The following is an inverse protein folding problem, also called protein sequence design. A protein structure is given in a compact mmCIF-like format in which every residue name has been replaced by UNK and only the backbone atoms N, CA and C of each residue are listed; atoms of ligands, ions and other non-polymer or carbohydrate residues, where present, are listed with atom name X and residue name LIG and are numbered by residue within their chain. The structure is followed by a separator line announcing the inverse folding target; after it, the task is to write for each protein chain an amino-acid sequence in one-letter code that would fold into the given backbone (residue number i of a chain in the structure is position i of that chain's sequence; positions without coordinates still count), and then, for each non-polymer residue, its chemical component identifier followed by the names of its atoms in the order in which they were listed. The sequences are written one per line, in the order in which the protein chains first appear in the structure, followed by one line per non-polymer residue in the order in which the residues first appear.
data_IF_507389147835
#
_entry.id   IF_507389147835
#
_cell.length_a   1.000
_cell.length_b   1.000
_cell.length_c   1.000
_cell.angle_alpha   90.00
_cell.angle_beta   90.00
_cell.angle_gamma   90.00
#
_symmetry.space_group_name_H-M   'P 1'
#
loop_
_entity.id
_entity.type
_entity.pdbx_description
1 polymer ?
#
# COMPACT_ATOMS: atom_id res chain seq x y z
N UNK A 1 -7.65 -27.38 14.72
CA UNK A 1 -7.81 -27.41 13.24
C UNK A 1 -6.86 -27.60 12.91
N UNK A 2 -7.46 -28.82 11.65
CA UNK A 2 -5.81 -29.08 10.62
C UNK A 2 -6.10 -28.12 9.90
N UNK A 3 -5.05 -27.62 9.15
CA UNK A 3 -4.67 -26.70 8.28
C UNK A 3 -5.40 -26.76 6.97
N UNK A 4 -5.91 -26.31 6.27
CA UNK A 4 -6.66 -26.30 4.64
C UNK A 4 -5.52 -26.49 3.67
N UNK A 5 -4.95 -27.18 3.25
CA UNK A 5 -3.86 -26.94 2.59
C UNK A 5 -4.47 -26.25 1.19
N UNK A 6 -2.90 -25.40 0.14
CA UNK A 6 -3.41 -24.85 -0.80
C UNK A 6 -4.20 -25.49 -2.35
N UNK A 7 -3.69 -26.69 -2.16
CA UNK A 7 -4.23 -27.96 -2.70
C UNK A 7 -5.52 -27.91 -3.58
N UNK A 8 -6.40 -27.56 -2.22
CA UNK A 8 -7.75 -27.87 -1.99
C UNK A 8 -9.03 -26.63 -3.02
N UNK A 9 -7.80 -25.79 -3.29
CA UNK A 9 -8.91 -24.25 -3.58
C UNK A 9 -7.50 -24.17 -5.61
N UNK A 10 -6.49 -24.93 -5.52
CA UNK A 10 -6.37 -25.06 -7.25
C UNK A 10 -7.02 -25.81 -7.78
N UNK A 11 -7.82 -25.72 -9.23
CA UNK A 11 -8.01 -26.20 -10.15
C UNK A 11 -7.41 -27.59 -10.38
N UNK A 12 -8.18 -28.68 -11.12
CA UNK A 12 -7.76 -30.09 -10.86
C UNK A 12 -6.51 -29.86 -12.44
N UNK A 13 -6.77 -29.00 -13.37
CA UNK A 13 -5.93 -29.00 -14.37
C UNK A 13 -4.37 -28.28 -14.18
N UNK A 14 -4.21 -27.60 -12.71
CA UNK A 14 -2.83 -27.15 -12.64
C UNK A 14 -2.14 -28.08 -12.21
N UNK A 15 -0.90 -27.70 -13.03
CA UNK A 15 0.59 -28.68 -12.70
C UNK A 15 1.39 -27.65 -11.93
N UNK A 16 1.83 -28.16 -10.69
CA UNK A 16 2.95 -27.20 -10.64
C UNK A 16 3.98 -27.04 -11.35
N UNK A 17 4.40 -28.01 -12.00
CA UNK A 17 5.85 -27.77 -12.81
C UNK A 17 5.74 -26.96 -13.78
N UNK A 18 4.55 -25.95 -14.00
CA UNK A 18 4.38 -24.89 -15.21
C UNK A 18 4.16 -23.62 -13.84
N UNK A 19 4.26 -23.74 -12.97
CA UNK A 19 4.60 -22.42 -11.92
C UNK A 19 5.56 -22.31 -11.44
N UNK A 20 5.86 -20.78 -11.61
CA UNK A 20 6.64 -20.39 -10.08
C UNK A 20 5.80 -19.52 -9.68
N UNK A 21 6.84 -19.55 -8.22
CA UNK A 21 6.03 -18.55 -7.38
C UNK A 21 6.75 -17.23 -7.12
N UNK A 22 5.80 -16.37 -7.35
CA UNK A 22 6.99 -14.72 -7.02
C UNK A 22 6.01 -14.59 -5.70
N UNK A 23 7.12 -14.69 -4.78
CA UNK A 23 6.90 -13.94 -3.72
C UNK A 23 7.38 -12.48 -3.28
N UNK A 24 6.57 -12.02 -3.63
CA UNK A 24 6.89 -10.29 -3.78
C UNK A 24 7.30 -9.98 -2.03
N UNK A 25 7.94 -8.96 -1.99
CA UNK A 25 8.14 -8.24 -0.87
C UNK A 25 8.62 -6.77 -0.80
N UNK A 26 8.90 -6.37 0.48
CA UNK A 26 9.40 -4.86 0.03
C UNK A 26 10.75 -4.63 -0.37
N UNK A 27 10.51 -3.43 -1.71
CA UNK A 27 11.47 -3.53 -2.39
C UNK A 27 12.44 -2.13 -1.62
N UNK A 28 11.99 -2.12 -0.23
CA UNK A 28 12.77 -0.42 0.22
C UNK A 28 12.11 0.58 -0.23
N UNK A 29 11.25 0.87 -1.25
CA UNK A 29 9.58 1.81 -1.66
C UNK A 29 9.18 1.55 -1.24
N UNK A 30 8.34 0.61 -2.11
CA UNK A 30 6.55 0.37 -1.25
C UNK A 30 6.36 -1.15 -0.86
N UNK A 31 5.40 -1.09 -0.27
CA UNK A 31 5.23 -2.43 -0.18
C UNK A 31 4.05 -3.29 -1.00
N UNK A 32 4.63 -4.49 -1.38
CA UNK A 32 3.63 -4.79 -2.74
C UNK A 32 2.66 -5.19 -2.43
N UNK A 33 1.85 -5.01 -1.38
CA UNK A 33 0.57 -5.27 -0.59
C UNK A 33 -0.45 -4.20 -1.10
N UNK A 34 0.41 -3.09 -1.22
CA UNK A 34 0.12 -1.91 -1.34
C UNK A 34 -0.22 -1.27 -2.88
N UNK A 35 0.95 -1.78 -3.69
CA UNK A 35 0.98 -2.01 -4.87
C UNK A 35 -0.19 -2.84 -5.59
N UNK A 36 -0.53 -4.00 -5.67
CA UNK A 36 -1.67 -4.87 -5.63
C UNK A 36 -2.97 -4.18 -5.20
N UNK A 37 -2.76 -3.47 -4.04
CA UNK A 37 -4.36 -3.04 -3.67
C UNK A 37 -4.72 -1.83 -4.60
N UNK A 38 -3.91 -1.24 -5.35
CA UNK A 38 -3.81 0.62 -5.92
C UNK A 38 -3.52 0.50 -7.28
N UNK A 39 -2.68 -0.36 -7.57
CA UNK A 39 -1.66 0.06 -9.33
C UNK A 39 -1.76 -1.21 -10.21
N UNK A 40 -2.63 -1.63 -10.39
CA UNK A 40 -2.24 -2.82 -11.54
C UNK A 40 -1.35 -2.72 -12.76
N UNK A 41 -1.09 -2.32 -13.05
CA UNK A 41 0.11 -2.07 -14.51
C UNK A 41 1.38 -2.06 -13.42
N UNK A 42 1.62 -1.09 -12.46
CA UNK A 42 2.64 -1.26 -11.85
C UNK A 42 2.67 -3.08 -10.84
N UNK A 43 1.40 -3.75 -10.39
CA UNK A 43 1.55 -5.09 -10.10
C UNK A 43 2.22 -5.89 -11.12
N UNK A 44 1.63 -5.62 -12.39
CA UNK A 44 2.14 -6.62 -13.66
C UNK A 44 3.43 -6.34 -13.75
N UNK A 45 4.31 -4.79 -13.70
CA UNK A 45 5.74 -4.78 -13.89
C UNK A 45 6.11 -5.25 -12.67
N UNK A 46 5.95 -5.62 -11.49
CA UNK A 46 6.67 -6.21 -10.22
C UNK A 46 6.63 -8.27 -11.39
N UNK A 47 5.50 -8.27 -11.93
CA UNK A 47 5.67 -9.76 -11.94
C UNK A 47 6.57 -9.96 -13.60
N UNK A 48 6.93 -8.45 -14.21
CA UNK A 48 7.80 -8.63 -15.48
C UNK A 48 8.75 -8.04 -15.22
N UNK A 49 9.81 -8.27 -13.80
CA UNK A 49 11.20 -7.88 -12.96
C UNK A 49 11.98 -8.17 -13.82
N UNK A 50 13.12 -7.10 -14.51
CA UNK A 50 14.63 -7.45 -14.86
C UNK A 50 15.22 -7.97 -13.54
N UNK A 51 15.84 -9.44 -14.34
CA UNK A 51 16.59 -10.38 -13.50
C UNK A 51 18.03 -10.21 -14.34
N UNK A 52 19.15 -10.51 -13.93
CA UNK A 52 20.41 -11.11 -14.52
C UNK A 52 20.44 -12.54 -14.74
N UNK A 53 19.21 -13.46 -13.38
CA UNK A 53 19.09 -14.53 -13.69
C UNK A 53 17.56 -14.88 -14.32
N UNK A 54 17.40 -15.86 -15.06
CA UNK A 54 15.71 -16.34 -16.13
C UNK A 54 14.89 -17.13 -14.56
N UNK A 55 14.69 -15.95 -13.79
CA UNK A 55 14.04 -16.47 -12.58
C UNK A 55 12.36 -17.02 -13.05
N UNK A 56 11.70 -16.48 -14.01
CA UNK A 56 10.31 -16.94 -14.66
C UNK A 56 10.57 -17.79 -16.01
N UNK A 57 11.36 -18.48 -15.33
CA UNK A 57 11.58 -19.80 -16.94
C UNK A 57 10.62 -20.68 -16.70
N UNK A 58 9.08 -20.43 -17.03
CA UNK A 58 8.24 -21.16 -16.57
C UNK A 58 6.96 -20.51 -17.02
N UNK A 59 5.63 -21.36 -17.58
CA UNK A 59 4.81 -20.52 -18.61
C UNK A 59 4.05 -19.97 -17.02
N UNK A 60 3.96 -19.55 -16.08
CA UNK A 60 2.99 -19.33 -15.05
C UNK A 60 4.16 -18.74 -14.36
N UNK A 61 3.67 -17.53 -13.59
CA UNK A 61 4.03 -17.21 -12.25
C UNK A 61 2.25 -17.21 -11.50
N UNK A 62 2.87 -17.60 -9.96
CA UNK A 62 1.60 -17.39 -8.84
C UNK A 62 2.42 -16.02 -8.31
N UNK A 63 1.60 -15.25 -8.41
CA UNK A 63 2.07 -14.21 -7.59
C UNK A 63 1.25 -13.45 -6.46
N UNK A 64 2.51 -13.68 -5.47
CA UNK A 64 1.57 -13.28 -4.21
C UNK A 64 2.78 -12.03 -3.58
N UNK A 65 1.38 -11.17 -2.72
CA UNK A 65 2.26 -9.98 -2.10
C UNK A 65 1.70 -10.32 -0.63
N UNK A 66 3.14 -10.51 0.31
CA UNK A 66 3.50 -9.89 1.64
C UNK A 66 2.89 -9.28 2.18
N UNK A 67 2.30 -9.53 3.36
CA UNK A 67 1.08 -8.65 4.24
C UNK A 67 2.22 -8.14 5.33
N UNK A 68 2.29 -6.39 5.34
CA UNK A 68 2.44 -5.93 6.44
C UNK A 68 3.21 -6.04 7.79
N UNK A 69 2.36 -6.77 8.28
CA UNK A 69 1.82 -6.74 9.73
C UNK A 69 2.59 -8.41 10.33
N UNK A 70 2.44 -9.37 9.45
CA UNK A 70 2.63 -10.75 9.21
C UNK A 70 3.16 -11.30 8.32
N UNK A 71 5.21 -11.20 8.18
CA UNK A 71 5.53 -12.03 7.41
C UNK A 71 5.23 -13.25 6.69
N UNK A 72 4.49 -14.26 7.47
CA UNK A 72 4.15 -15.42 6.84
C UNK A 72 2.60 -15.51 6.30
N UNK A 73 2.38 -14.19 6.26
CA UNK A 73 0.86 -14.26 5.65
C UNK A 73 0.64 -13.53 3.69
N UNK A 74 0.27 -13.91 2.63
CA UNK A 74 0.97 -13.54 1.33
C UNK A 74 -0.80 -13.62 1.13
N UNK A 75 -1.03 -12.64 0.27
CA UNK A 75 -1.99 -11.92 -0.28
C UNK A 75 -2.00 -11.98 -1.41
N UNK A 76 -3.09 -12.88 -2.45
CA UNK A 76 -2.86 -13.44 -3.54
C UNK A 76 -2.63 -12.81 -4.75
N UNK A 77 -2.01 -12.17 -5.59
CA UNK A 77 -2.16 -11.40 -6.53
C UNK A 77 -2.23 -11.74 -7.85
N UNK A 78 -2.65 -12.85 -8.48
CA UNK A 78 -3.33 -13.66 -9.73
C UNK A 78 -1.87 -14.51 -9.76
N UNK A 79 -2.14 -15.01 -11.04
CA UNK A 79 -1.63 -15.93 -12.04
C UNK A 79 -1.25 -15.61 -13.07
N UNK A 80 0.15 -15.01 -13.71
CA UNK A 80 0.31 -14.56 -14.87
C UNK A 80 1.18 -15.22 -15.83
N UNK A 81 0.65 -15.52 -17.34
CA UNK A 81 1.14 -15.93 -18.42
C UNK A 81 2.24 -15.07 -18.17
N UNK A 82 3.28 -16.37 -18.95
CA UNK A 82 4.85 -15.85 -19.16
C UNK A 82 4.86 -15.79 -20.95
N UNK A 83 4.37 -14.66 -21.52
CA UNK A 83 4.12 -14.53 -22.93
C UNK A 83 5.55 -14.52 -23.82
N UNK A 84 6.22 -13.90 -23.46
CA UNK A 84 7.51 -13.63 -24.06
C UNK A 84 8.56 -13.96 -22.85
N UNK A 85 9.88 -14.42 -23.22
CA UNK A 85 10.86 -14.19 -22.27
C UNK A 85 12.46 -13.23 -23.28
N UNK A 86 12.59 -12.17 -22.85
CA UNK A 86 13.62 -11.06 -23.21
C UNK A 86 14.87 -11.80 -22.47
N UNK A 87 15.91 -11.44 -23.17
CA UNK A 87 17.28 -11.26 -22.66
C UNK A 87 18.10 -10.37 -23.55
N UNK A 88 18.04 -9.39 -22.90
CA UNK A 88 18.61 -8.35 -23.23
C UNK A 88 20.03 -7.71 -22.31
N UNK A 89 21.24 -6.88 -22.43
CA UNK A 89 22.05 -6.70 -21.70
C UNK A 89 22.69 -6.84 -20.02
N UNK A 90 22.83 -8.39 -20.46
CA UNK A 90 22.96 -9.39 -19.45
C UNK A 90 21.51 -9.62 -18.56
N UNK A 91 20.65 -8.97 -18.55
CA UNK A 91 19.46 -9.06 -17.98
C UNK A 91 18.05 -9.77 -18.29
N UNK A 92 17.19 -10.85 -18.05
CA UNK A 92 15.81 -11.15 -18.54
C UNK A 92 15.06 -10.19 -17.55
N UNK A 93 14.25 -9.96 -19.29
CA UNK A 93 12.50 -9.88 -18.41
C UNK A 93 11.41 -10.18 -19.16
N UNK A 94 10.31 -10.03 -18.77
CA UNK A 94 8.87 -10.83 -18.99
C UNK A 94 7.85 -10.27 -19.65
N UNK A 95 7.30 -10.32 -20.71
CA UNK A 95 6.15 -9.82 -21.00
C UNK A 95 4.85 -11.32 -21.06
N UNK A 96 3.92 -10.53 -19.55
CA UNK A 96 3.03 -11.34 -19.19
C UNK A 96 1.51 -11.00 -19.28
N UNK A 97 0.89 -11.61 -19.38
CA UNK A 97 -0.53 -11.16 -19.02
C UNK A 97 -1.54 -12.07 -17.92
N UNK A 98 -2.06 -11.08 -17.61
CA UNK A 98 -3.59 -12.08 -15.99
C UNK A 98 -3.92 -13.18 -16.81
N UNK A 99 -3.87 -14.04 -16.21
CA UNK A 99 -5.17 -14.78 -16.59
C UNK A 99 -6.08 -14.72 -15.39
N UNK A 100 -7.57 -13.94 -15.46
CA UNK A 100 -8.44 -14.12 -14.83
C UNK A 100 -9.25 -15.55 -14.67
N UNK A 101 -9.26 -16.00 -15.54
CA UNK A 101 -9.67 -17.43 -16.18
C UNK A 101 -9.11 -18.91 -14.74
N UNK A 102 -8.26 -17.75 -14.43
CA UNK A 102 -7.03 -18.81 -13.38
C UNK A 102 -7.70 -18.42 -11.85
N UNK A 103 -8.22 -18.67 -11.70
CA UNK A 103 -8.66 -18.16 -9.77
C UNK A 103 -8.74 -16.79 -9.87
N UNK A 104 -9.00 -15.66 -10.52
CA UNK A 104 -9.50 -14.68 -11.15
C UNK A 104 -10.45 -14.19 -9.40
N UNK A 105 -11.33 -14.65 -9.18
CA UNK A 105 -11.94 -14.21 -8.19
C UNK A 105 -11.31 -14.87 -6.38
N UNK A 106 -10.62 -14.78 -6.43
CA UNK A 106 -9.58 -15.05 -5.42
C UNK A 106 -8.41 -13.91 -5.43
N UNK A 107 -8.35 -13.12 -6.52
CA UNK A 107 -7.12 -11.78 -6.67
C UNK A 107 -7.51 -11.05 -5.18
N UNK A 108 -7.20 -10.77 -4.66
CA UNK A 108 -6.81 -9.79 -3.07
C UNK A 108 -7.63 -9.78 -2.18
N UNK A 109 -8.20 -11.07 -2.47
CA UNK A 109 -9.39 -11.86 -1.69
C UNK A 109 -8.60 -13.14 -0.48
N UNK A 110 -7.75 -13.91 -1.74
CA UNK A 110 -7.30 -15.24 -0.75
C UNK A 110 -6.06 -14.62 0.28
N UNK A 111 -5.55 -15.01 1.18
CA UNK A 111 -4.95 -15.27 1.87
C UNK A 111 -4.02 -16.34 2.54
N UNK A 112 -2.83 -16.92 2.18
CA UNK A 112 -1.87 -17.79 1.88
C UNK A 112 -1.04 -17.91 3.25
N UNK A 113 -0.83 -19.31 3.86
CA UNK A 113 -0.06 -18.89 5.19
C UNK A 113 0.79 -19.79 4.77
N UNK A 114 2.11 -19.48 4.42
CA UNK A 114 3.43 -20.06 4.09
C UNK A 114 4.99 -19.58 4.75
N UNK A 115 5.10 -19.88 5.77
CA UNK A 115 6.94 -19.20 6.36
C UNK A 115 7.98 -19.96 5.37
N UNK A 116 8.42 -18.53 4.55
CA UNK A 116 9.05 -18.96 3.31
C UNK A 116 10.63 -19.04 3.84
N UNK A 117 11.32 -19.90 3.40
CA UNK A 117 12.97 -20.21 3.85
C UNK A 117 14.33 -19.50 3.20
N UNK A 118 14.59 -19.07 3.63
CA UNK A 118 15.96 -18.21 2.89
C UNK A 118 15.39 -17.03 1.94
N UNK A 119 16.56 -16.67 1.11
CA UNK A 119 16.28 -15.08 0.68
C UNK A 119 15.75 -14.75 -0.48
N UNK A 120 15.12 -16.13 -1.79
CA UNK A 120 15.24 -16.17 -2.64
C UNK A 120 13.30 -16.20 -2.61
N UNK A 121 13.15 -14.80 -3.88
CA UNK A 121 11.78 -14.48 -3.67
C UNK A 121 10.64 -15.67 -5.15
N UNK A 122 11.61 -15.93 -5.77
CA UNK A 122 10.92 -17.17 -6.81
C UNK A 122 11.63 -18.48 -6.80
N UNK A 123 10.65 -19.11 -6.28
CA UNK A 123 10.88 -20.73 -6.47
C UNK A 123 9.50 -20.87 -7.25
N UNK A 124 10.15 -22.58 -7.12
CA UNK A 124 9.29 -23.64 -8.27
C UNK A 124 8.13 -23.70 -7.30
N UNK A 125 6.56 -23.78 -7.97
CA UNK A 125 5.47 -23.75 -7.10
C UNK A 125 5.57 -25.06 -6.51
N UNK A 126 6.00 -26.40 -7.13
CA UNK A 126 6.26 -28.12 -6.33
C UNK A 126 6.68 -27.71 -5.00
N UNK A 127 8.08 -26.90 -4.96
CA UNK A 127 8.43 -27.06 -4.09
C UNK A 127 8.49 -26.16 -2.44
N UNK A 128 7.45 -25.44 -2.67
CA UNK A 128 6.63 -24.56 -1.63
C UNK A 128 5.15 -24.88 -1.38
N UNK A 129 4.32 -25.54 -2.74
CA UNK A 129 2.88 -25.61 -2.68
C UNK A 129 3.00 -26.35 -1.30
N UNK A 130 3.49 -27.68 -0.80
CA UNK A 130 3.20 -28.43 0.41
C UNK A 130 3.30 -27.87 1.16
N UNK A 131 3.83 -26.40 1.99
CA UNK A 131 4.05 -26.15 2.69
C UNK A 131 3.10 -24.78 2.66
N UNK A 132 2.17 -24.02 1.91
CA UNK A 132 1.32 -23.19 1.52
C UNK A 132 -0.05 -23.85 2.17
N UNK A 133 -0.68 -23.36 3.10
CA UNK A 133 -2.33 -23.24 3.33
C UNK A 133 -3.05 -22.25 2.77
N UNK A 134 -4.64 -22.29 3.30
CA UNK A 134 -5.43 -21.12 3.49
C UNK A 134 -5.33 -20.73 4.55
N UNK A 135 -5.02 -19.10 5.09
CA UNK A 135 -4.91 -18.77 5.70
C UNK A 135 -6.56 -18.15 6.00
N UNK A 136 -7.24 -17.78 5.15
CA UNK A 136 -8.68 -16.80 4.96
C UNK A 136 -9.14 -16.33 3.41
N UNK A 137 -10.25 -16.60 3.08
CA UNK A 137 -10.71 -15.85 2.00
C UNK A 137 -11.85 -15.25 2.43
N UNK A 138 -11.26 -13.24 2.07
CA UNK A 138 -12.24 -12.49 1.95
C UNK A 138 -13.61 -11.79 1.69
N UNK A 139 -14.25 -11.61 1.98
CA UNK A 139 -15.57 -11.51 0.93
C UNK A 139 -15.29 -10.24 0.11
N UNK A 140 -14.93 -9.30 0.24
CA UNK A 140 -14.31 -7.98 -0.29
C UNK A 140 -12.86 -7.85 -0.57
N UNK A 141 -12.38 -7.78 -1.91
CA UNK A 141 -11.15 -7.35 -2.46
C UNK A 141 -10.16 -6.15 -1.37
N UNK A 142 -9.18 -7.19 -0.94
CA UNK A 142 -8.07 -6.09 -0.15
C UNK A 142 -8.17 -4.28 -0.80
N UNK A 143 -8.00 -3.90 -0.07
CA UNK A 143 -8.24 -2.35 -0.56
C UNK A 143 -7.57 -1.24 0.28
N UNK A 144 -6.45 -1.51 0.87
CA UNK A 144 -5.78 -1.02 1.77
C UNK A 144 -6.44 -1.44 3.08
N UNK A 145 -5.21 -0.67 4.09
CA UNK A 145 -5.77 -1.05 5.35
C UNK A 145 -6.72 -0.72 5.75
N UNK A 146 -7.82 -1.60 7.20
CA UNK A 146 -9.15 -0.61 7.72
C UNK A 146 -8.87 0.70 8.27
N UNK A 147 -9.91 1.38 8.10
CA UNK A 147 -9.77 2.49 9.41
C UNK A 147 -9.24 2.16 10.89
N UNK A 148 -8.14 2.69 11.44
CA UNK A 148 -7.82 2.03 12.65
C UNK A 148 -8.36 2.68 13.92
N UNK A 149 -9.41 3.63 13.40
CA UNK A 149 -9.61 4.89 14.28
C UNK A 149 -8.90 6.12 14.66
N UNK A 150 -9.36 7.19 14.56
CA UNK A 150 -9.04 8.14 14.94
C UNK A 150 -7.58 8.65 15.28
N UNK A 151 -7.50 8.30 16.35
CA UNK A 151 -6.36 7.76 17.84
C UNK A 151 -5.15 7.17 17.06
N UNK A 152 -5.52 6.20 16.07
CA UNK A 152 -4.43 5.24 15.49
C UNK A 152 -4.21 6.00 14.41
N UNK A 153 -4.11 6.95 13.50
CA UNK A 153 -3.73 6.99 12.06
C UNK A 153 -2.35 7.84 12.66
N UNK A 154 -1.37 6.73 11.76
CA UNK A 154 0.14 7.21 11.47
C UNK A 154 0.01 6.54 10.12
N UNK A 155 0.18 7.14 9.21
CA UNK A 155 0.23 6.39 7.89
C UNK A 155 0.75 7.80 7.12
N UNK A 156 1.54 6.78 6.16
CA UNK A 156 2.45 7.15 4.95
C UNK A 156 1.58 7.99 3.80
N UNK A 157 1.93 8.72 3.42
CA UNK A 157 1.44 9.08 1.68
C UNK A 157 0.88 8.11 1.06
N UNK A 158 1.38 7.05 0.71
CA UNK A 158 0.94 6.13 -0.18
C UNK A 158 0.19 4.97 0.62
N UNK A 159 0.11 5.22 1.96
CA UNK A 159 -0.98 4.36 2.41
C UNK A 159 -2.49 5.24 2.11
N UNK A 160 -2.23 6.47 2.70
CA UNK A 160 -3.78 7.62 1.79
C UNK A 160 -3.85 7.41 0.57
N UNK A 161 -2.73 7.14 -0.40
CA UNK A 161 -3.40 6.90 -1.68
C UNK A 161 -3.87 5.62 -1.98
N UNK A 162 -3.89 5.05 -1.06
CA UNK A 162 -4.34 3.72 -1.36
C UNK A 162 -5.78 3.71 -1.15
N UNK A 163 -5.90 4.29 -0.01
CA UNK A 163 -6.88 4.29 1.01
C UNK A 163 -8.29 5.22 -0.17
N UNK A 164 -7.84 6.21 -0.75
CA UNK A 164 -8.20 7.43 -1.58
C UNK A 164 -8.65 6.63 -3.01
N UNK A 165 -7.92 6.17 -3.77
CA UNK A 165 -8.35 5.30 -4.36
C UNK A 165 -8.91 4.57 -4.72
N UNK A 166 -9.25 3.49 -3.78
CA UNK A 166 -10.15 2.50 -3.98
C UNK A 166 -11.14 3.27 -3.17
N UNK A 167 -11.37 4.16 -2.68
CA UNK A 167 -13.14 4.86 -2.48
C UNK A 167 -13.15 4.20 -0.92
N UNK A 168 -12.29 3.56 0.10
CA UNK A 168 -12.49 3.10 1.12
C UNK A 168 -13.66 3.59 1.93
N UNK A 169 -14.73 3.25 2.11
CA UNK A 169 -15.86 3.73 2.55
C UNK A 169 -15.87 4.33 3.94
N UNK A 170 -15.08 2.74 4.92
CA UNK A 170 -14.84 3.22 6.50
C UNK A 170 -13.81 4.13 7.01
N UNK A 171 -12.74 4.43 5.78
CA UNK A 171 -12.06 5.93 5.83
C UNK A 171 -12.68 6.76 5.77
N UNK A 172 -13.42 7.34 4.72
CA UNK A 172 -14.19 8.09 4.13
C UNK A 172 -15.34 8.35 5.07
N UNK A 173 -16.22 7.42 5.63
CA UNK A 173 -17.11 7.74 6.48
C UNK A 173 -16.67 8.44 7.99
N UNK A 174 -15.80 7.94 8.68
CA UNK A 174 -15.25 8.44 9.54
C UNK A 174 -14.21 9.76 9.78
N UNK A 175 -14.06 10.11 8.16
CA UNK A 175 -13.06 11.12 8.21
C UNK A 175 -13.59 12.51 7.87
N UNK A 176 -14.99 12.21 6.71
CA UNK A 176 -15.88 12.84 5.76
C UNK A 176 -16.54 14.16 7.15
N UNK A 177 -17.46 13.26 8.00
CA UNK A 177 -17.78 13.62 9.61
C UNK A 177 -17.14 14.61 10.37
N UNK A 178 -15.81 14.53 10.27
CA UNK A 178 -14.91 15.17 11.05
C UNK A 178 -14.32 16.48 11.18
N UNK A 179 -14.55 17.42 11.84
CA UNK A 179 -13.34 18.16 11.67
C UNK A 179 -12.01 18.48 12.54
N UNK A 180 -10.42 18.86 12.34
CA UNK A 180 -9.93 18.23 13.02
C UNK A 180 -8.84 19.13 12.69
N UNK A 181 -7.31 18.83 13.80
CA UNK A 181 -6.22 19.58 13.38
C UNK A 181 -5.34 18.33 13.66
N UNK A 182 -4.49 18.07 12.06
CA UNK A 182 -3.68 17.41 11.99
C UNK A 182 -1.79 17.81 11.99
N UNK A 183 -1.32 16.62 12.26
CA UNK A 183 0.47 17.05 11.57
C UNK A 183 0.66 16.04 10.39
N UNK A 184 1.35 16.37 9.85
CA UNK A 184 2.24 15.81 8.61
C UNK A 184 3.76 15.76 9.11
N UNK A 185 4.40 14.42 9.49
CA UNK A 185 5.77 14.60 9.99
C UNK A 185 6.61 13.76 8.87
N UNK A 186 7.84 14.79 8.65
CA UNK A 186 8.82 13.97 8.18
C UNK A 186 9.44 12.89 9.42
N UNK A 187 9.51 11.59 8.66
CA UNK A 187 10.25 10.84 9.89
C UNK A 187 11.88 10.33 9.69
N UNK A 188 12.28 10.86 8.71
CA UNK A 188 13.85 10.92 8.66
C UNK A 188 14.36 12.23 9.45
N UNK A 189 13.85 13.42 9.37
CA UNK A 189 14.49 14.81 9.74
C UNK A 189 13.79 14.99 11.13
N UNK A 190 12.42 14.51 11.35
CA UNK A 190 11.52 15.37 12.48
C UNK A 190 11.03 16.68 12.25
N UNK A 191 11.23 17.32 11.04
CA UNK A 191 10.08 18.25 10.68
C UNK A 191 8.54 18.11 10.05
N UNK A 192 7.90 19.17 10.70
CA UNK A 192 6.48 18.80 10.72
C UNK A 192 5.85 20.41 10.11
N UNK A 193 4.50 19.61 9.65
CA UNK A 193 3.70 20.88 8.96
C UNK A 193 2.46 20.39 10.21
N UNK A 194 1.55 21.38 10.46
CA UNK A 194 0.43 21.09 11.28
C UNK A 194 -0.84 21.80 10.19
N UNK A 195 -1.76 21.25 9.88
CA UNK A 195 -2.41 21.64 9.72
C UNK A 195 -4.32 21.50 10.20
N UNK A 196 -5.34 21.71 9.32
CA UNK A 196 -6.46 21.56 9.79
C UNK A 196 -7.81 21.56 8.91
N UNK A 197 -8.08 20.93 8.93
CA UNK A 197 -9.61 20.75 8.35
C UNK A 197 -11.29 21.12 8.68
N UNK A 198 -11.84 22.04 8.31
CA UNK A 198 -12.99 22.69 8.73
C UNK A 198 -13.91 22.93 7.77
N UNK A 199 -14.66 23.67 8.28
CA UNK A 199 -16.08 24.23 7.10
C UNK A 199 -16.45 22.69 6.46
N UNK A 200 -17.24 22.18 5.67
CA UNK A 200 -17.99 21.34 4.94
C UNK A 200 -17.87 20.12 4.73
N UNK A 201 -16.17 20.27 4.38
CA UNK A 201 -16.13 18.88 3.86
C UNK A 201 -15.00 18.01 4.27
N UNK A 202 -14.39 18.35 6.37
CA UNK A 202 -14.26 17.47 7.41
C UNK A 202 -12.90 17.68 6.42
N UNK A 203 -12.09 16.05 7.14
CA UNK A 203 -10.81 15.92 7.40
C UNK A 203 -10.83 14.98 5.65
N UNK A 204 -11.71 14.26 5.51
CA UNK A 204 -11.90 13.33 4.50
C UNK A 204 -10.84 14.53 3.08
N UNK A 205 -11.78 15.43 2.91
CA UNK A 205 -11.47 16.30 1.38
C UNK A 205 -10.10 16.79 1.72
N UNK A 206 -9.84 17.25 2.70
CA UNK A 206 -8.42 17.55 2.71
C UNK A 206 -7.52 16.87 2.82
N UNK A 207 -7.52 15.46 3.58
CA UNK A 207 -6.48 14.38 2.99
C UNK A 207 -6.85 14.10 1.63
N UNK A 208 -8.02 13.78 0.50
CA UNK A 208 -7.81 13.63 -0.97
C UNK A 208 -6.71 14.59 -1.48
N UNK A 209 -6.98 15.74 -1.23
CA UNK A 209 -6.06 16.95 -1.90
C UNK A 209 -4.85 16.83 -1.69
N UNK A 210 -4.50 16.09 -0.57
CA UNK A 210 -2.91 15.44 -0.09
C UNK A 210 -2.23 14.16 -1.18
N UNK A 211 -3.24 13.68 -1.29
CA UNK A 211 -3.05 12.51 -2.15
C UNK A 211 -3.17 12.50 -3.29
N UNK A 212 -3.99 13.73 -4.06
CA UNK A 212 -3.49 14.12 -5.54
C UNK A 212 -2.74 14.86 -5.78
N UNK A 213 -2.19 16.31 -5.04
CA UNK A 213 -1.49 16.83 -5.18
C UNK A 213 0.14 16.42 -4.11
N UNK A 214 0.19 15.52 -3.34
CA UNK A 214 1.45 15.26 -2.60
C UNK A 214 1.72 16.90 -1.59
N UNK A 215 1.19 18.29 -1.71
CA UNK A 215 1.38 19.37 -0.70
C UNK A 215 0.55 19.61 -0.48
N UNK A 216 -0.73 19.50 -1.08
CA UNK A 216 -2.26 20.34 -0.70
C UNK A 216 -2.45 21.72 -1.08
N UNK A 217 -1.65 22.08 -2.25
CA UNK A 217 -1.27 23.54 -1.86
C UNK A 217 -0.24 24.47 -1.04
N UNK A 218 0.16 23.94 -0.02
CA UNK A 218 1.05 24.07 0.87
C UNK A 218 2.57 24.47 0.22
N UNK A 219 2.63 25.85 0.81
CA UNK A 219 4.17 26.49 0.29
C UNK A 219 5.17 25.16 0.62
N UNK A 220 5.65 25.54 2.20
CA UNK A 220 6.82 25.14 2.66
C UNK A 220 6.49 22.81 2.28
N UNK A 221 5.73 22.52 1.99
CA UNK A 221 5.45 21.59 1.39
C UNK A 221 5.81 20.97 0.18
N UNK A 222 5.42 22.19 -0.75
CA UNK A 222 5.56 22.49 -1.96
C UNK A 222 7.38 22.59 -2.26
N UNK A 223 7.98 23.45 -1.10
CA UNK A 223 9.14 23.27 -1.47
C UNK A 223 10.10 22.16 -1.25
N UNK A 224 9.59 21.50 -0.25
CA UNK A 224 10.07 20.03 0.17
C UNK A 224 9.88 18.79 -0.89
N UNK A 225 9.06 18.77 -1.61
CA UNK A 225 8.74 18.08 -2.81
C UNK A 225 9.64 18.46 -3.82
N UNK A 226 9.90 19.56 -4.13
CA UNK A 226 10.77 20.41 -5.23
C UNK A 226 12.43 20.14 -4.92
N UNK A 227 12.89 19.99 -3.52
CA UNK A 227 14.39 19.65 -3.07
C UNK A 227 14.43 18.60 -3.06
N UNK A 228 13.71 17.62 -2.63
CA UNK A 228 13.68 16.13 -2.35
C UNK A 228 13.63 14.80 -3.46
N UNK A 229 12.13 15.80 -3.92
CA UNK A 229 11.62 14.94 -4.81
C UNK A 229 10.17 14.13 -4.12
N UNK A 230 9.39 13.92 -5.31
CA UNK A 230 8.28 12.96 -4.70
C UNK A 230 8.02 11.67 -4.51
N UNK A 231 9.06 10.72 -4.30
CA UNK A 231 9.73 9.87 -3.81
C UNK A 231 9.65 9.96 -2.52
N UNK A 232 11.01 10.51 -2.03
CA UNK A 232 11.09 11.11 -0.31
C UNK A 232 9.90 11.16 -0.18
N UNK A 233 9.04 12.02 -0.48
CA UNK A 233 7.76 12.90 -0.03
C UNK A 233 7.04 11.77 0.79
N UNK A 234 6.75 10.58 -0.38
CA UNK A 234 5.74 9.19 -0.53
C UNK A 234 6.27 8.27 0.50
N UNK A 235 7.68 8.32 0.68
CA UNK A 235 8.50 7.50 2.17
C UNK A 235 8.06 8.12 2.83
N UNK A 236 8.53 9.25 3.35
CA UNK A 236 8.93 9.63 4.76
C UNK A 236 8.03 10.50 4.86
N UNK A 237 7.18 11.17 4.27
CA UNK A 237 6.23 11.75 4.81
C UNK A 237 4.99 10.88 5.94
N UNK A 238 4.12 11.12 7.08
CA UNK A 238 3.49 10.82 7.85
C UNK A 238 2.31 11.53 8.39
N UNK A 239 1.01 10.80 8.37
CA UNK A 239 -0.48 12.09 8.45
C UNK A 239 -0.81 11.01 9.71
N UNK A 240 -0.86 12.19 10.55
CA UNK A 240 -1.36 11.94 11.67
C UNK A 240 -2.53 12.74 12.60
N UNK A 241 -3.50 12.43 13.56
CA UNK A 241 -4.70 13.46 13.79
C UNK A 241 -4.26 13.68 15.18
N UNK A 242 -4.09 15.18 15.62
CA UNK A 242 -3.61 15.67 16.69
C UNK A 242 -4.84 16.05 17.71
N UNK A 243 -6.15 16.48 17.03
CA UNK A 243 -7.48 16.55 17.41
C UNK A 243 -8.19 16.35 16.91
N UNK A 244 -9.54 15.95 17.17
CA UNK A 244 -10.43 16.17 15.76
C UNK A 244 -12.00 16.26 16.67
N UNK A 245 -13.08 16.45 16.12
CA UNK A 245 -14.26 17.20 16.09
C UNK A 245 -15.70 16.91 15.62
N UNK A 246 -16.95 16.90 15.91
CA UNK A 246 -17.66 16.69 15.01
C UNK A 246 -17.94 17.76 14.15
N UNK A 247 -18.22 17.72 13.01
CA UNK A 247 -18.78 19.03 11.89
C UNK A 247 -19.70 19.87 12.61
N UNK A 248 -20.08 20.06 13.88
CA UNK A 248 -20.91 20.97 14.28
C UNK A 248 -19.74 22.01 15.11
N UNK A 249 -18.93 21.83 15.23
CA UNK A 249 -17.53 22.64 16.23
C UNK A 249 -17.63 23.80 15.41
N UNK A 250 -17.43 24.97 16.10
CA UNK A 250 -17.24 26.04 15.42
C UNK A 250 -15.90 25.95 14.73
N UNK A 251 -15.30 26.67 13.58
CA UNK A 251 -14.66 26.87 12.94
C UNK A 251 -13.44 27.67 13.75
N UNK A 252 -13.76 28.61 14.03
CA UNK A 252 -12.74 29.50 14.94
C UNK A 252 -11.94 28.68 16.09
N UNK A 253 -12.88 27.65 16.65
CA UNK A 253 -12.19 26.61 17.61
C UNK A 253 -11.16 26.22 17.29
N UNK A 254 -11.50 25.40 16.11
CA UNK A 254 -10.38 24.54 15.04
C UNK A 254 -9.25 25.25 14.63
N UNK A 255 -9.40 26.39 14.15
CA UNK A 255 -8.51 27.55 14.00
C UNK A 255 -7.44 27.83 14.88
N UNK A 256 -7.73 28.02 16.35
CA UNK A 256 -7.01 28.13 17.58
C UNK A 256 -6.52 27.14 18.00
N UNK A 257 -7.15 26.13 18.12
CA UNK A 257 -6.08 24.63 18.26
C UNK A 257 -5.15 24.25 17.13
N UNK A 258 -5.23 24.52 15.77
CA UNK A 258 -4.49 24.51 14.86
C UNK A 258 -2.95 25.45 15.36
N UNK A 259 -3.60 27.02 15.25
CA UNK A 259 -2.36 28.04 16.17
C UNK A 259 -1.66 27.30 16.91
N UNK A 260 -2.37 27.18 18.18
CA UNK A 260 -1.99 26.04 19.42
C UNK A 260 -1.40 25.36 19.15
N UNK A 261 -2.01 23.78 18.50
CA UNK A 261 -0.18 22.99 17.82
C UNK A 261 0.93 23.59 16.62
N UNK A 262 1.23 24.42 15.82
CA UNK A 262 1.74 24.84 15.48
C UNK A 262 3.11 25.56 15.83
N UNK A 263 2.55 26.44 17.33
CA UNK A 263 3.40 26.77 18.45
C UNK A 263 4.29 25.52 19.70
N UNK A 264 3.19 24.73 19.94
CA UNK A 264 3.73 23.55 20.47
C UNK A 264 4.41 22.56 19.90
N UNK A 265 4.44 22.57 18.30
CA UNK A 265 5.64 21.79 18.15
C UNK A 265 6.38 22.69 17.00
N UNK A 266 6.58 23.82 17.09
CA UNK A 266 7.46 24.50 16.59
C UNK A 266 7.39 24.45 14.98
N UNK A 267 6.27 24.28 14.49
CA UNK A 267 6.33 23.82 13.13
C UNK A 267 6.40 24.79 12.29
N UNK A 268 6.31 26.23 12.89
CA UNK A 268 6.57 27.54 12.35
C UNK A 268 8.03 27.75 12.35
N UNK A 269 8.37 27.61 13.17
CA UNK A 269 10.54 27.93 13.26
C UNK A 269 11.19 26.81 12.74
N UNK A 270 10.88 26.00 12.83
CA UNK A 270 11.80 24.59 12.81
C UNK A 270 11.06 23.23 11.81
N UNK A 271 9.50 23.73 11.21
CA UNK A 271 9.02 22.96 10.17
C UNK A 271 8.62 23.72 9.27
N UNK A 272 7.56 23.14 8.23
CA UNK A 272 7.04 23.20 7.04
C UNK A 272 6.48 24.44 6.84
N UNK A 273 5.40 25.10 8.03
CA UNK A 273 4.54 25.95 8.42
C UNK A 273 5.08 27.40 8.14
N UNK A 274 5.02 27.61 6.41
CA UNK A 274 5.29 29.30 6.45
C UNK A 274 4.50 30.66 6.59
N UNK A 275 3.26 29.95 7.44
CA UNK A 275 2.40 30.96 7.77
C UNK A 275 2.01 31.27 9.28
#
# INVERSE_FOLDING_TARGET
MEAIPLTALLPESLDPKAYKVHFAVWNQIKHPIDVLATNQEEWQGWNSWRSVKDDFNREFIFSVAQDKHDATLWLFGGIWEVLERRHEQQAHSYTVALREDLMGAFIRRLYIRHKRSGRNIRRTMESVLPTMTVSSIVEEPFAGDPFPGHDRINHSLADLQAVVSQSRADWRIALESMKGVYVIHDKETGQRYVGSAYGDTGIWQRWVTYAATLHGGNIGLKELVEERGEEYYRTNMRFALLEYWSMRTDDFHVLERESYWKDVLHARSLGHNKN
#
